data_IF_474358015679
#
_entry.id   IF_474358015679
#
_cell.length_a   1.000
_cell.length_b   1.000
_cell.length_c   1.000
_cell.angle_alpha   90.00
_cell.angle_beta   90.00
_cell.angle_gamma   90.00
#
_symmetry.space_group_name_H-M   'P 1'
#
loop_
_entity.id
_entity.type
_entity.pdbx_description
1 polymer ?
#
# COMPACT_ATOMS: atom_id res chain seq x y z
N UNK A 1 17.16 -2.26 15.55
CA UNK A 1 15.64 -2.51 16.08
C UNK A 1 15.74 -4.27 16.03
N UNK A 2 15.22 -5.13 15.10
CA UNK A 2 15.34 -6.23 15.33
C UNK A 2 16.22 -7.23 15.48
N UNK A 3 17.40 -7.01 15.34
CA UNK A 3 18.52 -7.61 16.15
C UNK A 3 18.59 -7.28 17.88
N UNK A 4 18.73 -6.01 18.10
CA UNK A 4 18.44 -5.25 19.19
C UNK A 4 17.32 -5.86 19.83
N UNK A 5 16.30 -6.18 19.34
CA UNK A 5 15.23 -7.07 19.88
C UNK A 5 15.40 -8.37 20.87
N UNK A 6 16.33 -8.98 19.80
CA UNK A 6 16.50 -10.50 19.43
C UNK A 6 17.66 -10.64 20.84
N UNK A 7 18.61 -9.40 20.47
CA UNK A 7 19.62 -9.48 21.81
C UNK A 7 19.34 -9.53 22.91
N UNK A 8 18.33 -8.62 23.53
CA UNK A 8 17.47 -7.59 24.50
C UNK A 8 16.94 -9.23 25.23
N UNK A 9 15.65 -9.61 24.09
CA UNK A 9 14.65 -10.54 24.12
C UNK A 9 15.16 -12.12 23.57
N UNK A 10 15.98 -12.98 23.95
CA UNK A 10 16.80 -13.63 23.38
C UNK A 10 15.44 -15.42 23.22
N UNK A 11 14.25 -15.16 23.83
CA UNK A 11 13.57 -16.52 24.30
C UNK A 11 12.23 -16.21 23.70
N UNK A 12 12.01 -14.55 23.46
CA UNK A 12 10.56 -14.28 22.40
C UNK A 12 10.24 -14.47 20.95
N UNK A 13 9.57 -15.18 20.56
CA UNK A 13 9.58 -15.38 18.88
C UNK A 13 9.54 -14.38 18.24
N UNK A 14 9.73 -13.83 17.32
CA UNK A 14 9.96 -12.74 16.33
C UNK A 14 9.60 -12.90 14.91
N UNK A 15 8.13 -12.44 14.41
CA UNK A 15 7.18 -12.18 13.86
C UNK A 15 7.85 -10.93 12.67
N UNK A 16 8.27 -11.39 11.45
CA UNK A 16 8.63 -9.56 10.66
C UNK A 16 7.54 -10.07 9.45
N UNK A 17 6.79 -9.00 9.18
CA UNK A 17 5.99 -8.79 7.96
C UNK A 17 7.12 -7.93 7.23
N UNK A 18 7.02 -8.86 6.04
CA UNK A 18 7.88 -9.05 4.55
C UNK A 18 7.52 -9.00 3.61
N UNK A 19 6.22 -9.48 3.14
CA UNK A 19 5.84 -8.85 1.95
C UNK A 19 4.23 -8.74 1.76
N UNK A 20 4.13 -8.12 1.17
CA UNK A 20 1.92 -7.29 0.69
C UNK A 20 1.97 -6.38 1.00
N UNK A 21 0.33 -6.08 0.83
CA UNK A 21 0.07 -4.70 1.32
C UNK A 21 0.57 -3.75 2.46
N UNK A 22 1.36 -2.36 2.25
CA UNK A 22 1.77 -1.95 3.04
C UNK A 22 0.36 -0.90 3.73
N UNK A 23 0.09 -0.75 5.46
CA UNK A 23 -1.15 -0.28 5.35
C UNK A 23 -0.51 1.81 4.94
N UNK A 24 -1.46 2.55 4.64
CA UNK A 24 -1.51 4.09 4.22
C UNK A 24 -0.85 4.89 5.88
N UNK A 25 -1.29 3.95 6.54
CA UNK A 25 -1.74 4.69 8.23
C UNK A 25 -0.49 3.81 9.02
N UNK A 26 0.05 4.22 10.16
CA UNK A 26 0.65 4.10 11.27
C UNK A 26 -0.25 3.17 11.89
N UNK A 27 0.33 1.85 12.19
CA UNK A 27 -0.19 0.85 13.23
C UNK A 27 -1.39 1.14 14.15
N UNK A 28 -2.92 1.23 14.21
CA UNK A 28 -3.46 1.74 15.34
C UNK A 28 -4.59 2.47 14.72
N UNK A 29 -3.60 3.61 13.47
CA UNK A 29 -3.98 5.05 13.15
C UNK A 29 -5.03 4.91 12.11
N UNK A 30 -5.31 3.79 10.95
CA UNK A 30 -6.16 3.37 10.45
C UNK A 30 -7.62 3.47 10.60
N UNK A 31 -8.45 5.37 10.37
CA UNK A 31 -10.07 5.21 10.24
C UNK A 31 -10.51 4.45 9.25
N UNK A 32 -9.84 4.39 7.71
CA UNK A 32 -11.01 3.98 7.12
C UNK A 32 -11.86 2.79 7.25
N UNK A 33 -11.12 1.60 7.60
CA UNK A 33 -12.04 0.30 8.12
C UNK A 33 -13.27 1.02 9.03
N UNK A 34 -12.73 1.46 9.98
CA UNK A 34 -13.94 2.06 10.65
C UNK A 34 -14.99 2.96 10.26
N UNK A 35 -14.15 3.46 9.52
CA UNK A 35 -15.35 4.25 8.60
C UNK A 35 -16.39 3.73 7.57
N UNK A 36 -15.91 2.90 7.01
CA UNK A 36 -16.53 2.40 6.06
C UNK A 36 -17.57 1.22 6.58
N UNK A 37 -16.58 0.33 7.35
CA UNK A 37 -17.25 -0.68 7.79
C UNK A 37 -17.83 -1.04 8.89
N UNK A 38 -17.57 0.10 10.19
CA UNK A 38 -17.37 -0.50 11.43
C UNK A 38 -16.49 -1.52 12.68
N UNK A 39 -15.24 -1.81 11.64
CA UNK A 39 -14.55 -2.59 11.70
C UNK A 39 -13.22 -1.96 12.16
N UNK A 40 -12.79 -2.47 13.05
CA UNK A 40 -11.72 -1.73 14.05
C UNK A 40 -10.32 -2.25 13.41
N UNK A 41 -9.24 -1.72 12.63
CA UNK A 41 -8.09 -2.55 12.00
C UNK A 41 -7.44 -3.02 12.85
N UNK A 42 -7.33 -2.55 14.22
CA UNK A 42 -6.32 -2.97 15.23
C UNK A 42 -6.61 -4.67 15.83
N UNK A 43 -8.25 -4.84 15.67
CA UNK A 43 -8.85 -5.83 16.18
C UNK A 43 -8.30 -6.99 15.04
N UNK A 44 -7.46 -6.89 14.24
CA UNK A 44 -7.33 -7.90 13.07
C UNK A 44 -8.71 -7.94 11.91
N UNK A 45 -9.38 -7.12 12.34
CA UNK A 45 -10.87 -7.16 11.76
C UNK A 45 -10.59 -6.34 10.34
N UNK A 46 -9.75 -5.81 10.18
CA UNK A 46 -9.36 -4.98 8.33
C UNK A 46 -10.29 -4.97 7.41
N UNK A 47 -10.95 -4.62 7.02
CA UNK A 47 -11.61 -4.87 5.18
C UNK A 47 -10.43 -4.89 4.14
N UNK A 48 -9.73 -3.92 4.25
CA UNK A 48 -8.75 -3.66 3.32
C UNK A 48 -9.41 -2.58 2.75
N UNK A 49 -10.64 -1.61 2.99
CA UNK A 49 -10.78 -0.88 2.65
C UNK A 49 -9.99 0.19 1.56
N UNK A 50 -8.84 0.77 1.97
CA UNK A 50 -8.04 1.12 0.95
C UNK A 50 -7.16 0.59 -0.16
N UNK A 51 -8.06 -0.12 -0.53
CA UNK A 51 -7.51 -1.53 -1.75
C UNK A 51 -8.83 -1.49 -2.70
N UNK A 52 -10.05 -1.31 -2.13
CA UNK A 52 -10.89 -1.09 -3.12
C UNK A 52 -10.82 0.11 -3.92
N UNK A 53 -11.86 -0.20 -4.89
CA UNK A 53 -11.72 0.52 -6.17
C UNK A 53 -12.70 1.95 -6.14
N UNK A 54 -12.51 3.06 -6.24
CA UNK A 54 -13.03 4.18 -6.09
C UNK A 54 -13.38 5.17 -7.35
N UNK A 55 -15.10 6.09 -7.15
CA UNK A 55 -14.87 6.61 -8.12
C UNK A 55 -14.71 8.22 -7.45
N UNK A 56 -13.86 9.44 -7.95
CA UNK A 56 -13.57 10.45 -6.98
C UNK A 56 -14.54 11.60 -7.92
N UNK A 57 -15.66 11.91 -7.10
CA UNK A 57 -16.43 13.27 -7.69
C UNK A 57 -16.15 14.63 -7.02
N UNK A 58 -16.15 15.28 -7.98
CA UNK A 58 -15.87 16.70 -7.24
C UNK A 58 -17.41 17.26 -6.76
N UNK A 59 -17.29 18.33 -5.37
CA UNK A 59 -17.98 18.13 -4.83
C UNK A 59 -17.87 20.32 -4.17
N UNK A 60 -19.31 20.03 -3.82
CA UNK A 60 -19.07 21.71 -3.37
C UNK A 60 -19.85 21.35 -1.80
N UNK A 61 -18.93 22.12 -1.04
CA UNK A 61 -19.99 22.78 0.64
C UNK A 61 -21.21 23.21 0.17
N UNK A 62 -22.36 23.22 0.73
CA UNK A 62 -23.43 23.73 1.02
C UNK A 62 -23.38 25.44 1.84
N UNK A 63 -24.39 26.02 1.78
CA UNK A 63 -24.16 26.52 3.05
C UNK A 63 -24.54 26.30 4.73
N UNK A 64 -24.86 24.91 4.53
CA UNK A 64 -25.19 23.98 5.73
C UNK A 64 -24.04 22.90 6.08
N UNK A 65 -23.03 23.13 5.42
CA UNK A 65 -21.75 22.13 5.46
C UNK A 65 -21.79 20.78 4.95
N UNK A 66 -22.74 20.89 3.88
CA UNK A 66 -22.87 19.16 3.35
C UNK A 66 -22.16 19.00 1.87
N UNK A 67 -21.41 18.22 1.93
CA UNK A 67 -21.25 17.99 0.59
C UNK A 67 -21.93 17.62 -0.56
N UNK A 68 -22.31 18.86 -2.03
CA UNK A 68 -22.81 18.70 -2.92
C UNK A 68 -22.34 17.96 -4.00
N UNK A 69 -22.53 17.12 -5.02
CA UNK A 69 -21.99 16.27 -6.05
C UNK A 69 -22.14 18.08 -7.24
N UNK A 70 -21.04 18.19 -7.72
CA UNK A 70 -21.44 19.12 -9.07
C UNK A 70 -20.66 17.72 -10.15
N UNK A 71 -22.36 18.25 -11.08
CA UNK A 71 -22.32 17.97 -12.34
C UNK A 71 -21.28 18.25 -13.65
N UNK A 72 -20.77 17.08 -14.62
CA UNK A 72 -19.60 17.74 -15.78
C UNK A 72 -18.53 17.77 -15.29
N UNK A 73 -17.82 17.89 -13.96
CA UNK A 73 -16.15 17.85 -13.99
C UNK A 73 -15.75 16.26 -14.37
N UNK A 74 -14.52 16.96 -14.86
CA UNK A 74 -13.77 15.92 -15.34
C UNK A 74 -12.64 16.12 -14.22
N UNK A 75 -12.44 14.83 -13.39
CA UNK A 75 -11.23 15.06 -12.37
C UNK A 75 -9.87 14.63 -12.63
N UNK A 76 -9.49 13.74 -13.90
CA UNK A 76 -8.64 13.45 -14.71
C UNK A 76 -7.83 14.83 -14.60
N UNK A 77 -8.89 15.26 -16.05
CA UNK A 77 -8.27 16.48 -16.85
C UNK A 77 -7.80 17.24 -15.62
N UNK A 78 -8.53 18.00 -15.05
CA UNK A 78 -8.25 18.75 -14.02
C UNK A 78 -7.35 18.53 -13.21
N UNK A 79 -7.36 16.94 -13.28
CA UNK A 79 -5.80 16.46 -11.92
C UNK A 79 -4.78 17.12 -12.81
N UNK A 80 -5.12 16.39 -14.24
CA UNK A 80 -3.26 16.49 -14.66
C UNK A 80 -3.26 18.45 -15.20
N UNK A 81 -4.13 18.94 -15.36
CA UNK A 81 -3.75 20.76 -15.48
C UNK A 81 -3.46 20.84 -13.76
N UNK A 82 -3.25 20.83 -12.57
CA UNK A 82 -3.32 20.69 -11.46
C UNK A 82 -1.67 20.13 -11.30
N UNK A 83 -1.72 19.22 -11.58
CA UNK A 83 0.19 18.27 -11.97
C UNK A 83 1.04 19.39 -12.54
N UNK A 84 0.61 19.92 -14.10
CA UNK A 84 1.23 20.32 -14.68
C UNK A 84 1.79 21.79 -14.24
N UNK A 85 0.96 22.24 -13.52
CA UNK A 85 1.08 23.81 -12.58
C UNK A 85 1.82 23.40 -10.99
N UNK A 86 2.25 22.80 -11.00
CA UNK A 86 2.51 21.83 -9.68
C UNK A 86 4.23 22.46 -9.56
N UNK A 87 4.70 23.57 -9.01
CA UNK A 87 5.93 23.54 -8.83
C UNK A 87 6.47 23.09 -7.23
N UNK A 88 5.97 22.50 -6.50
CA UNK A 88 6.59 22.27 -5.18
C UNK A 88 6.44 20.85 -4.65
N UNK A 89 7.34 20.20 -5.03
CA UNK A 89 7.84 18.81 -4.18
C UNK A 89 8.04 19.02 -2.45
N UNK A 90 8.81 20.23 -2.64
CA UNK A 90 9.43 20.80 -0.96
C UNK A 90 9.00 21.02 -0.31
N UNK A 91 7.84 20.76 -0.23
CA UNK A 91 7.02 20.88 1.30
C UNK A 91 6.33 22.37 1.40
N UNK A 92 6.24 22.96 0.69
CA UNK A 92 5.94 24.83 1.19
C UNK A 92 4.91 25.01 0.33
N UNK A 93 4.05 24.39 -0.73
CA UNK A 93 2.96 24.68 -1.19
C UNK A 93 2.16 23.55 -1.11
N UNK A 94 1.02 23.74 -0.95
CA UNK A 94 -0.22 22.63 -0.98
C UNK A 94 -1.09 22.64 -2.48
N UNK A 95 -0.65 21.26 -2.65
CA UNK A 95 -1.79 21.21 -4.20
C UNK A 95 -3.54 22.08 -4.00
N UNK A 96 -3.28 22.30 -5.40
CA UNK A 96 -4.74 23.29 -5.65
C UNK A 96 -5.83 22.73 -5.07
N UNK A 97 -5.58 21.87 -5.44
CA UNK A 97 -6.99 20.99 -4.42
C UNK A 97 -6.94 19.97 -3.05
N UNK A 98 -5.86 20.52 -2.66
CA UNK A 98 -5.51 20.13 -1.03
C UNK A 98 -6.64 20.78 -0.43
N UNK A 99 -7.66 22.12 -0.88
CA UNK A 99 -8.47 22.98 0.28
C UNK A 99 -10.20 22.27 -0.56
N UNK A 100 -10.12 21.43 -1.57
CA UNK A 100 -11.14 21.30 -1.97
C UNK A 100 -11.86 20.10 -1.43
N UNK A 101 -13.24 20.46 -1.49
CA UNK A 101 -14.12 18.88 -1.09
C UNK A 101 -14.52 18.16 -1.95
N UNK A 102 -14.15 16.55 -1.88
CA UNK A 102 -14.87 15.61 -3.09
C UNK A 102 -15.65 14.86 -2.33
N UNK A 103 -16.30 14.06 -3.52
CA UNK A 103 -16.87 12.70 -3.15
C UNK A 103 -16.28 11.68 -3.66
N UNK A 104 -16.23 10.48 -2.76
CA UNK A 104 -15.87 9.04 -3.62
C UNK A 104 -17.13 8.36 -3.29
N UNK A 105 -17.19 7.35 -4.39
CA UNK A 105 -18.09 6.47 -4.36
C UNK A 105 -17.35 5.14 -4.42
N UNK A 106 -17.99 3.96 -3.86
CA UNK A 106 -16.97 2.92 -4.16
C UNK A 106 -17.62 2.02 -4.77
N UNK A 107 -16.70 1.24 -5.87
CA UNK A 107 -17.39 0.66 -7.08
C UNK A 107 -18.73 -0.75 -6.93
N UNK A 108 -18.64 -1.09 -5.65
CA UNK A 108 -19.74 -2.23 -5.34
C UNK A 108 -20.90 -1.34 -4.50
N UNK A 109 -21.21 -0.13 -4.01
CA UNK A 109 -21.98 0.35 -3.91
C UNK A 109 -22.41 1.82 -4.59
N UNK A 110 -22.80 1.64 -6.30
CA UNK A 110 -23.02 2.72 -6.53
C UNK A 110 -24.24 3.73 -6.20
N UNK A 111 -24.20 5.09 -5.87
CA UNK A 111 -24.88 6.34 -5.32
C UNK A 111 -24.78 6.65 -4.10
N UNK A 112 -23.51 5.70 -3.53
CA UNK A 112 -23.09 6.30 -1.89
C UNK A 112 -22.19 6.55 -1.72
N UNK A 113 -22.78 8.35 -1.83
CA UNK A 113 -21.50 9.36 -2.01
C UNK A 113 -21.04 9.39 -0.82
N UNK A 114 -19.69 9.26 -0.51
CA UNK A 114 -18.64 9.63 0.87
C UNK A 114 -17.97 10.70 0.29
N UNK A 115 -18.17 11.75 1.68
CA UNK A 115 -17.33 13.28 1.53
C UNK A 115 -15.80 12.71 1.75
N UNK A 116 -14.65 13.13 1.13
CA UNK A 116 -13.54 13.03 1.73
C UNK A 116 -12.77 14.56 1.42
N UNK A 117 -11.82 15.07 2.36
CA UNK A 117 -11.39 16.51 2.50
C UNK A 117 -10.15 16.06 3.19
N UNK A 118 -9.07 17.04 2.85
CA UNK A 118 -7.53 17.01 3.28
C UNK A 118 -7.87 18.35 4.17
N UNK A 119 -6.75 17.99 5.52
CA UNK A 119 -6.38 19.18 6.18
C UNK A 119 -4.98 19.51 6.48
N UNK A 120 -4.87 20.05 7.18
CA UNK A 120 -3.29 20.54 7.44
C UNK A 120 -2.56 19.65 7.45
N UNK A 121 -2.99 18.54 8.49
CA UNK A 121 -2.18 17.59 8.82
C UNK A 121 -1.72 16.24 7.77
N UNK A 122 -2.74 16.13 6.54
CA UNK A 122 -2.31 15.07 5.60
C UNK A 122 -3.65 14.74 5.05
N UNK A 123 -2.81 14.13 4.21
CA UNK A 123 -3.96 13.54 2.83
C UNK A 123 -4.39 12.40 3.02
N UNK A 124 -5.10 11.73 2.82
CA UNK A 124 -5.56 10.44 2.92
C UNK A 124 -5.56 9.44 1.97
N UNK A 125 -3.98 9.30 1.08
CA UNK A 125 -4.16 9.02 -0.46
C UNK A 125 -4.44 7.22 -0.36
N UNK A 126 -4.74 6.59 -0.71
CA UNK A 126 -5.27 5.19 -0.85
C UNK A 126 -3.92 4.28 -1.93
N UNK A 127 -3.15 5.14 -1.63
CA UNK A 127 -2.40 4.49 -3.10
C UNK A 127 -0.64 4.18 -2.21
N UNK A 128 -0.32 3.45 -0.66
CA UNK A 128 0.18 2.86 -0.59
C UNK A 128 1.51 1.62 -1.55
N UNK A 129 2.35 1.79 -1.73
CA UNK A 129 3.51 0.84 -2.55
C UNK A 129 3.33 -0.86 -1.49
N UNK A 130 3.39 -1.58 -2.49
CA UNK A 130 3.55 -2.83 -1.41
C UNK A 130 4.36 -3.11 -1.27
N UNK A 131 4.74 -3.78 0.52
CA UNK A 131 6.17 -4.18 1.16
C UNK A 131 6.89 -5.52 0.35
N UNK A 132 8.50 -5.09 -0.25
CA UNK A 132 9.09 -6.45 -0.78
C UNK A 132 10.32 -6.52 0.03
N UNK A 133 10.15 -7.61 1.09
CA UNK A 133 11.45 -7.72 1.56
C UNK A 133 12.54 -9.18 1.32
N UNK A 134 12.63 -9.21 0.40
CA UNK A 134 13.05 -10.79 -0.18
C UNK A 134 14.40 -10.73 -0.14
N UNK A 135 15.22 -9.34 -0.43
CA UNK A 135 16.31 -9.08 -0.63
C UNK A 135 17.13 -9.18 0.73
N UNK A 136 16.08 -9.05 1.66
CA UNK A 136 16.27 -9.23 3.03
C UNK A 136 16.33 -10.06 4.39
N UNK A 137 15.99 -11.22 3.18
CA UNK A 137 15.50 -12.85 3.99
C UNK A 137 17.36 -13.34 4.81
N UNK A 138 18.18 -13.31 3.81
CA UNK A 138 19.03 -13.84 4.32
C UNK A 138 19.64 -13.16 5.66
N UNK A 139 19.74 -11.80 6.16
CA UNK A 139 20.03 -10.70 7.11
C UNK A 139 18.84 -10.98 8.18
N UNK A 140 17.69 -11.36 8.15
CA UNK A 140 16.45 -12.01 8.78
C UNK A 140 16.67 -13.20 9.48
N UNK A 141 16.98 -13.81 8.49
CA UNK A 141 17.31 -15.75 9.05
C UNK A 141 18.56 -15.67 10.05
N UNK A 142 19.82 -14.61 9.28
CA UNK A 142 21.41 -14.79 10.31
C UNK A 142 20.63 -14.20 11.62
N UNK A 143 19.73 -13.17 11.98
CA UNK A 143 19.41 -12.32 13.23
C UNK A 143 18.52 -13.79 14.11
N UNK A 144 18.13 -14.63 13.62
CA UNK A 144 17.32 -15.45 14.18
C UNK A 144 15.74 -15.26 14.38
N UNK A 145 15.25 -14.62 13.33
CA UNK A 145 13.87 -14.24 13.01
C UNK A 145 13.19 -15.69 13.23
N UNK A 146 12.14 -15.89 13.99
CA UNK A 146 11.09 -17.06 14.17
C UNK A 146 10.19 -17.34 12.58
N UNK A 147 9.98 -16.49 12.27
CA UNK A 147 8.21 -16.41 11.30
C UNK A 147 8.62 -15.08 10.21
N UNK A 148 8.74 -15.29 9.00
CA UNK A 148 8.10 -14.42 7.79
C UNK A 148 7.23 -13.91 7.30
N UNK A 149 6.70 -13.29 7.88
CA UNK A 149 4.75 -12.79 7.32
C UNK A 149 4.66 -12.31 5.73
N UNK A 150 3.62 -13.05 5.26
CA UNK A 150 3.19 -12.54 3.89
C UNK A 150 1.96 -12.78 3.80
N UNK A 151 1.57 -11.09 3.16
CA UNK A 151 -0.40 -11.16 3.08
C UNK A 151 -0.11 -11.17 1.80
N UNK A 152 -1.37 -11.43 1.61
CA UNK A 152 -2.31 -11.97 -0.04
C UNK A 152 -3.45 -12.20 -0.02
N UNK A 153 -4.43 -11.52 1.12
CA UNK A 153 -5.68 -11.62 1.16
C UNK A 153 -6.48 -11.30 0.19
N UNK A 154 -6.33 -9.61 -0.20
CA UNK A 154 -7.32 -9.39 -1.53
C UNK A 154 -6.20 -9.91 -3.21
N UNK A 155 -5.53 -10.74 -2.43
CA UNK A 155 -5.05 -11.26 -4.43
C UNK A 155 -5.30 -12.74 -4.39
N UNK A 156 -4.93 -13.03 -6.18
CA UNK A 156 -5.36 -14.17 -6.70
C UNK A 156 -4.69 -15.10 -5.79
N UNK A 157 -5.02 -16.51 -6.27
CA UNK A 157 -4.25 -17.76 -5.62
C UNK A 157 -3.37 -17.88 -6.44
N UNK A 158 -2.89 -17.50 -7.78
CA UNK A 158 -1.43 -17.78 -8.41
C UNK A 158 -0.79 -16.42 -7.40
N UNK A 159 -1.02 -15.10 -7.70
CA UNK A 159 0.01 -14.44 -6.45
C UNK A 159 0.39 -15.33 -5.23
N UNK A 160 -0.56 -15.54 -4.70
CA UNK A 160 -0.27 -16.25 -3.31
C UNK A 160 0.99 -17.37 -3.32
N UNK A 161 0.72 -18.32 -4.23
CA UNK A 161 1.51 -19.45 -4.35
C UNK A 161 2.71 -18.66 -5.52
N UNK A 162 3.11 -18.10 -6.09
CA UNK A 162 4.14 -17.45 -6.47
C UNK A 162 4.63 -16.76 -5.55
N UNK A 163 4.30 -15.73 -4.72
CA UNK A 163 5.09 -15.08 -3.28
C UNK A 163 5.31 -16.30 -2.89
N UNK A 164 4.51 -17.32 -2.09
CA UNK A 164 5.11 -18.00 -1.78
C UNK A 164 6.48 -19.10 -1.90
N UNK A 165 6.75 -19.49 -3.03
CA UNK A 165 7.31 -20.08 -4.24
C UNK A 165 8.49 -19.19 -3.99
N UNK A 166 8.41 -18.20 -4.24
CA UNK A 166 9.75 -16.96 -4.21
C UNK A 166 10.33 -17.17 -2.64
N UNK A 167 9.82 -16.77 -1.69
CA UNK A 167 10.38 -16.98 -0.03
C UNK A 167 10.68 -17.97 0.27
N UNK A 168 9.85 -19.11 0.02
CA UNK A 168 10.78 -20.51 -0.01
C UNK A 168 11.81 -20.47 -0.19
N UNK A 169 12.45 -20.76 -1.58
CA UNK A 169 13.72 -20.16 -2.20
C UNK A 169 14.09 -19.44 -1.78
N UNK A 170 14.06 -17.88 -1.66
CA UNK A 170 15.15 -17.22 -0.95
C UNK A 170 15.39 -17.73 0.62
N UNK A 171 14.44 -18.21 1.77
CA UNK A 171 14.78 -19.28 3.13
C UNK A 171 15.68 -19.93 2.56
N UNK A 172 15.40 -21.03 1.82
CA UNK A 172 16.38 -21.91 1.67
C UNK A 172 17.35 -22.05 1.35
N UNK A 173 18.21 -20.89 0.21
CA UNK A 173 19.08 -20.81 0.13
C UNK A 173 19.62 -19.85 0.85
N UNK A 174 19.17 -18.71 2.19
CA UNK A 174 19.90 -18.47 2.79
C UNK A 174 19.99 -19.59 4.03
N UNK A 175 19.39 -20.60 4.74
CA UNK A 175 19.61 -21.34 5.36
C UNK A 175 20.81 -22.09 5.26
N UNK A 176 20.60 -22.66 3.58
CA UNK A 176 21.96 -23.15 3.07
C UNK A 176 23.45 -22.32 2.50
N UNK A 177 23.29 -20.90 3.17
CA UNK A 177 24.36 -20.36 2.62
C UNK A 177 24.38 -20.13 1.62
N UNK A 178 23.71 -19.97 0.45
CA UNK A 178 23.43 -19.99 -0.85
C UNK A 178 23.66 -18.46 -1.09
N UNK A 179 24.42 -17.43 -2.20
CA UNK A 179 24.43 -16.06 -2.83
C UNK A 179 22.59 -16.19 -2.84
N UNK A 180 22.63 -14.97 -2.79
CA UNK A 180 20.79 -14.66 -3.05
C UNK A 180 19.98 -14.44 -4.59
N UNK A 181 19.37 -15.11 -4.72
CA UNK A 181 18.95 -15.44 -6.72
C UNK A 181 18.21 -14.15 -7.07
N UNK A 182 18.84 -13.29 -7.56
CA UNK A 182 18.23 -12.20 -7.97
C UNK A 182 16.92 -12.11 -9.32
N UNK A 183 17.23 -13.60 -9.86
CA UNK A 183 15.91 -13.83 -10.96
C UNK A 183 14.63 -13.47 -9.88
N UNK A 184 14.59 -14.12 -8.51
CA UNK A 184 13.40 -14.07 -7.85
C UNK A 184 12.26 -12.14 -7.65
N UNK A 185 13.21 -11.43 -7.88
CA UNK A 185 12.99 -10.15 -7.92
C UNK A 185 12.09 -10.04 -9.41
N UNK A 186 12.48 -10.25 -10.52
CA UNK A 186 12.03 -10.46 -11.69
C UNK A 186 10.51 -11.12 -11.56
N UNK A 187 10.28 -12.13 -10.87
CA UNK A 187 9.32 -13.19 -10.81
C UNK A 187 8.17 -11.91 -10.14
N UNK A 188 8.61 -11.78 -8.89
CA UNK A 188 8.14 -11.21 -7.95
C UNK A 188 7.34 -9.71 -8.64
N UNK A 189 7.87 -9.13 -9.76
CA UNK A 189 7.67 -7.82 -10.59
C UNK A 189 6.36 -8.08 -11.44
N UNK A 190 6.57 -9.36 -11.92
CA UNK A 190 5.36 -9.85 -12.55
C UNK A 190 4.34 -9.72 -12.02
N UNK A 191 4.22 -9.93 -10.73
CA UNK A 191 2.40 -10.20 -10.21
C UNK A 191 2.25 -8.81 -10.11
N UNK A 192 0.68 -8.68 -9.58
CA UNK A 192 -0.42 -7.47 -9.32
C UNK A 192 0.02 -6.50 -8.44
N UNK A 193 0.95 -5.90 -8.29
CA UNK A 193 1.44 -4.76 -7.58
C UNK A 193 1.27 -3.42 -7.63
N UNK A 194 1.55 -2.52 -6.63
CA UNK A 194 1.54 -1.30 -6.76
C UNK A 194 2.50 -0.16 -6.84
N UNK A 195 3.86 -0.92 -6.87
CA UNK A 195 5.10 -0.41 -6.87
C UNK A 195 5.56 -1.33 -5.61
N UNK A 196 6.68 -1.54 -5.68
CA UNK A 196 7.41 -2.27 -4.24
C UNK A 196 8.68 -1.22 -3.72
N UNK A 197 8.30 -0.84 -1.97
CA UNK A 197 9.64 -0.64 -1.30
C UNK A 197 9.68 -1.56 -0.34
N UNK A 198 11.22 -1.74 0.18
CA UNK A 198 11.86 -2.31 1.31
C UNK A 198 10.71 -1.41 2.52
N UNK A 199 10.37 -0.99 2.72
CA UNK A 199 9.73 0.27 3.92
C UNK A 199 10.42 0.83 4.95
N UNK A 200 10.24 -0.17 6.21
CA UNK A 200 10.83 -0.02 7.45
C UNK A 200 12.12 -1.03 7.47
N UNK A 201 12.54 -1.88 6.37
CA UNK A 201 13.12 -3.09 6.77
C UNK A 201 14.24 -2.60 6.26
N UNK A 202 15.13 -1.52 5.70
CA UNK A 202 16.11 -1.01 5.24
C UNK A 202 16.20 0.15 5.25
N UNK A 203 17.00 0.83 6.55
CA UNK A 203 16.17 2.74 7.31
C UNK A 203 16.75 3.36 5.30
N UNK A 204 16.16 4.17 5.66
CA UNK A 204 16.25 5.40 4.91
C UNK A 204 15.91 5.65 3.25
N UNK A 205 14.58 5.61 3.12
CA UNK A 205 14.22 5.81 1.82
C UNK A 205 13.32 7.13 2.39
N UNK A 206 13.46 8.50 1.69
CA UNK A 206 12.91 9.22 2.09
C UNK A 206 11.45 9.97 1.62
N UNK A 207 11.51 9.44 0.26
CA UNK A 207 11.10 9.89 -0.78
C UNK A 207 10.10 9.32 -1.62
N UNK A 208 10.12 7.71 -1.56
CA UNK A 208 9.10 6.46 -2.42
C UNK A 208 8.21 5.81 -1.99
N UNK A 209 7.36 6.38 -0.53
CA UNK A 209 6.93 5.48 -0.18
C UNK A 209 5.45 5.10 -0.75
N UNK A 210 5.24 6.13 -1.51
CA UNK A 210 3.46 6.76 -1.83
C UNK A 210 4.01 6.85 -3.58
N UNK A 211 2.61 5.73 -4.45
CA UNK A 211 2.73 5.94 -6.00
C UNK A 211 1.73 7.16 -6.07
N UNK A 212 2.29 8.25 -6.74
CA UNK A 212 1.93 9.37 -7.04
C UNK A 212 1.07 9.32 -8.39
N UNK A 213 2.00 8.75 -9.33
CA UNK A 213 1.53 8.50 -10.63
C UNK A 213 0.80 7.55 -11.19
N UNK A 214 0.25 6.45 -10.55
CA UNK A 214 -1.08 5.36 -10.91
C UNK A 214 -1.84 4.93 -9.73
N UNK A 215 -3.02 5.15 -10.15
CA UNK A 215 -4.30 4.52 -8.93
C UNK A 215 -4.34 3.20 -9.04
N UNK A 216 -3.62 2.43 -10.17
CA UNK A 216 -3.86 1.10 -10.25
C UNK A 216 -2.70 -0.05 -10.04
N UNK A 217 -2.99 -0.66 -9.67
CA UNK A 217 -2.04 -2.61 -9.59
C UNK A 217 -1.50 -2.68 -11.40
N UNK A 218 0.09 -2.47 -11.06
CA UNK A 218 0.71 -2.71 -12.28
C UNK A 218 1.10 -4.23 -12.22
N UNK A 219 0.87 -5.10 -13.22
CA UNK A 219 1.32 -6.65 -13.70
C UNK A 219 1.60 -6.32 -15.20
N UNK A 220 2.68 -7.28 -14.98
CA UNK A 220 3.03 -8.01 -16.50
C UNK A 220 1.92 -8.84 -17.39
N UNK A 221 1.55 -8.72 -18.57
CA UNK A 221 0.21 -9.14 -18.63
C UNK A 221 0.90 -10.87 -18.71
N UNK A 222 0.25 -12.04 -18.50
CA UNK A 222 -0.19 -13.61 -18.61
C UNK A 222 -0.43 -13.61 -19.48
N UNK A 223 -0.21 -14.47 -20.47
CA UNK A 223 -0.26 -15.30 -21.15
C UNK A 223 -0.98 -16.76 -21.16
N UNK A 224 -2.19 -17.14 -20.73
CA UNK A 224 -2.11 -18.75 -20.63
C UNK A 224 -1.67 -19.29 -21.81
N UNK A 225 -0.27 -20.60 -21.76
CA UNK A 225 -0.07 -21.19 -22.51
C UNK A 225 -0.72 -22.35 -22.48
N UNK A 226 -1.85 -23.34 -21.60
CA UNK A 226 -2.26 -24.47 -21.53
C UNK A 226 -2.03 -25.42 -20.25
N UNK A 227 -2.16 -26.47 -19.96
CA UNK A 227 -1.62 -27.33 -19.03
C UNK A 227 -1.06 -28.27 -19.80
#
# INVERSE_FOLDING_TARGET
>A
EIAEIRQECPDIELEVFIHGALCIAYSGRCLLSGYFNHRDPNQGTCTNSCRWDYKVHNATESDAGDAQLLQGFNFEKAQEEANQNFEGINGQKRHPYADKVFLIEESNRPGEMMPIMEDEHGTYIMNSKDLRGIEVVEKLAKIGVDSLKVEGRTKSLYYVARVAQSYRKAIDDAVAGRPFDYGLLSELEGLANRGYTSGFLERHQTQDYQNYLTGHSIAKQSQYVGH
#
